data_IF_017056900144
#
_entry.id   IF_017056900144
#
_cell.length_a   1.000
_cell.length_b   1.000
_cell.length_c   1.000
_cell.angle_alpha   90.00
_cell.angle_beta   90.00
_cell.angle_gamma   90.00
#
_symmetry.space_group_name_H-M   'P 1'
#
loop_
_entity.id
_entity.type
_entity.pdbx_description
1 polymer ?
#
# COMPACT_ATOMS: atom_id res chain seq x y z
N UNK A 1 0.60 -7.00 0.06
CA UNK A 1 1.57 -5.54 0.28
C UNK A 1 2.56 -6.12 1.42
N UNK A 2 3.84 -6.22 1.32
CA UNK A 2 4.71 -7.30 2.29
C UNK A 2 5.42 -5.92 3.08
N UNK A 3 5.07 -4.81 2.86
CA UNK A 3 5.30 -3.56 3.87
C UNK A 3 4.83 -3.01 4.88
N UNK A 4 3.13 -3.29 4.23
CA UNK A 4 2.21 -2.97 4.93
C UNK A 4 2.28 -4.01 6.54
N UNK A 5 1.75 -2.93 7.42
CA UNK A 5 2.04 -3.52 9.01
C UNK A 5 0.78 -4.96 9.12
N UNK A 6 1.72 -5.85 9.73
CA UNK A 6 1.48 -7.23 9.80
C UNK A 6 0.32 -7.92 11.14
N UNK A 7 0.93 -6.96 12.11
CA UNK A 7 0.07 -6.82 12.98
C UNK A 7 -0.76 -5.56 13.45
N UNK A 8 -1.87 -5.29 14.93
CA UNK A 8 -1.95 -4.30 15.23
C UNK A 8 -1.18 -3.55 15.86
N UNK A 9 -1.24 -2.29 15.83
CA UNK A 9 0.17 -1.48 16.15
C UNK A 9 1.47 -1.85 15.97
N UNK A 10 1.55 -2.16 14.76
CA UNK A 10 3.29 -2.38 14.01
C UNK A 10 3.07 -0.58 12.94
N UNK A 11 4.30 -0.15 12.75
CA UNK A 11 4.33 0.79 11.68
C UNK A 11 4.61 0.04 10.80
N UNK A 12 4.54 0.74 9.31
CA UNK A 12 4.54 0.25 8.38
C UNK A 12 4.48 0.97 6.85
N UNK A 13 4.92 0.50 6.14
CA UNK A 13 4.74 1.23 4.68
C UNK A 13 3.83 1.13 3.88
N UNK A 14 2.87 2.08 2.52
CA UNK A 14 2.16 1.69 1.40
C UNK A 14 2.87 2.45 0.55
N UNK A 15 2.61 1.87 -0.67
CA UNK A 15 3.12 2.25 -2.02
C UNK A 15 1.99 2.56 -3.06
N UNK A 16 0.74 3.45 -2.78
CA UNK A 16 -0.18 3.55 -3.17
C UNK A 16 0.08 3.71 -4.57
N UNK A 17 -0.99 3.86 -5.75
CA UNK A 17 -1.03 4.87 -6.89
C UNK A 17 -1.15 6.00 -6.09
N UNK A 18 -0.82 7.12 -7.71
CA UNK A 18 -0.80 8.79 -7.54
C UNK A 18 -2.27 9.26 -7.46
N UNK A 19 -3.01 8.19 -7.94
CA UNK A 19 -4.16 8.83 -7.91
C UNK A 19 -5.27 9.17 -6.78
N UNK A 20 -4.93 7.79 -6.29
CA UNK A 20 -5.59 7.50 -4.97
C UNK A 20 -5.03 8.31 -3.38
N UNK A 21 -3.56 9.40 -4.06
CA UNK A 21 -2.97 9.84 -2.83
C UNK A 21 -3.90 11.05 -1.97
N UNK A 22 -4.25 11.68 -2.48
CA UNK A 22 -5.61 12.67 -1.93
C UNK A 22 -6.57 12.20 -0.60
N UNK A 23 -7.09 10.50 -0.96
CA UNK A 23 -7.75 9.60 0.00
C UNK A 23 -6.57 9.60 1.46
N UNK A 24 -6.16 9.80 1.12
CA UNK A 24 -4.55 9.40 2.10
C UNK A 24 -4.04 10.15 2.91
N UNK A 25 -4.85 11.21 3.51
CA UNK A 25 -4.31 11.74 4.28
C UNK A 25 -4.69 11.92 6.32
N UNK A 26 -4.08 12.50 6.76
CA UNK A 26 -4.52 12.28 8.65
C UNK A 26 -4.56 11.07 9.21
N UNK A 27 -5.14 10.76 9.80
CA UNK A 27 -5.53 9.44 10.32
C UNK A 27 -6.63 8.82 9.85
N UNK A 28 -5.71 7.67 9.30
CA UNK A 28 -6.81 6.74 8.93
C UNK A 28 -7.48 5.76 9.65
N UNK A 29 -8.18 4.98 9.94
CA UNK A 29 -8.58 3.52 10.27
C UNK A 29 -8.66 2.22 9.03
N UNK A 30 -7.32 1.44 9.79
CA UNK A 30 -6.70 0.78 8.49
C UNK A 30 -6.91 -1.00 8.72
N UNK A 31 -7.49 -1.07 7.62
CA UNK A 31 -7.80 -2.86 7.22
C UNK A 31 -7.14 -3.45 6.72
N UNK A 32 -6.78 -4.79 6.83
CA UNK A 32 -5.97 -5.56 5.92
C UNK A 32 -6.80 -6.45 5.51
N UNK A 33 -6.54 -7.01 4.03
CA UNK A 33 -7.73 -8.64 3.50
C UNK A 33 -6.56 -9.09 3.36
N UNK A 34 -6.48 -10.19 3.88
CA UNK A 34 -5.87 -11.52 3.77
C UNK A 34 -6.82 -13.09 3.76
N UNK A 35 -7.15 -13.23 2.51
CA UNK A 35 -7.72 -14.10 2.15
C UNK A 35 -9.39 -13.84 1.89
N UNK A 36 -9.72 -12.83 1.55
CA UNK A 36 -10.72 -12.39 1.25
C UNK A 36 -11.34 -12.11 2.91
N UNK A 37 -10.57 -12.06 3.42
CA UNK A 37 -11.49 -11.35 5.46
C UNK A 37 -10.73 -10.70 5.33
N UNK A 38 -11.08 -9.24 6.18
CA UNK A 38 -10.45 -8.15 6.52
C UNK A 38 -10.18 -7.82 8.21
N UNK A 39 -9.15 -7.60 8.09
CA UNK A 39 -8.52 -7.81 9.92
C UNK A 39 -8.48 -6.14 9.87
N UNK A 40 -8.99 -5.51 11.25
CA UNK A 40 -8.88 -3.76 11.14
C UNK A 40 -7.59 -4.07 12.23
N UNK A 41 -6.98 -3.05 12.05
CA UNK A 41 -5.50 -3.11 12.49
C UNK A 41 -4.52 -1.99 13.43
N UNK A 42 -6.01 -0.95 13.70
CA UNK A 42 -5.95 0.45 14.48
C UNK A 42 -5.91 1.81 13.21
N UNK A 43 -5.73 2.55 14.01
CA UNK A 43 -5.78 4.05 13.60
C UNK A 43 -4.10 4.23 13.31
N UNK A 44 -3.92 4.71 12.12
CA UNK A 44 -2.56 5.59 11.29
C UNK A 44 -2.73 6.92 11.31
N UNK A 45 -1.48 7.36 11.53
CA UNK A 45 -1.01 8.53 11.14
C UNK A 45 -0.23 8.07 9.61
N UNK A 46 -0.75 8.94 8.52
CA UNK A 46 -0.08 8.62 7.46
C UNK A 46 0.58 10.28 6.98
N UNK A 47 2.02 9.88 6.45
CA UNK A 47 2.68 10.79 6.42
C UNK A 47 3.32 10.18 4.89
N UNK A 48 3.30 11.65 4.13
CA UNK A 48 3.99 11.26 3.10
C UNK A 48 5.46 10.53 2.75
N UNK A 49 6.31 10.05 2.29
CA UNK A 49 7.72 10.05 2.72
C UNK A 49 8.52 9.93 1.36
N UNK A 50 9.82 10.39 0.84
CA UNK A 50 10.63 10.21 -0.03
C UNK A 50 9.97 8.70 -0.76
N UNK A 51 10.07 9.38 -2.69
CA UNK A 51 9.58 8.08 -2.99
C UNK A 51 10.57 7.18 -3.26
N UNK A 52 10.17 5.42 -3.34
CA UNK A 52 11.60 5.04 -3.29
C UNK A 52 12.06 5.22 -4.57
N UNK A 53 13.47 5.14 -3.62
CA UNK A 53 14.87 5.25 -5.06
C UNK A 53 15.06 3.68 -5.96
N UNK A 54 15.55 4.57 -7.18
CA UNK A 54 15.77 3.81 -7.88
C UNK A 54 16.54 1.97 -7.52
N UNK A 55 17.83 2.39 -6.33
CA UNK A 55 18.33 1.61 -5.42
C UNK A 55 17.75 0.36 -4.98
N UNK A 56 16.56 1.10 -4.18
CA UNK A 56 15.75 0.75 -3.05
C UNK A 56 15.09 -0.45 -4.23
N UNK A 57 14.33 0.00 -5.44
CA UNK A 57 13.48 -0.46 -5.42
C UNK A 57 14.49 -2.08 -6.46
N UNK A 58 15.04 -1.90 -6.81
CA UNK A 58 16.11 -2.78 -7.56
C UNK A 58 16.29 -3.95 -6.59
N UNK A 59 16.75 -3.44 -5.48
CA UNK A 59 16.89 -4.63 -4.04
C UNK A 59 15.64 -5.52 -3.64
N UNK A 60 14.13 -5.04 -4.43
CA UNK A 60 12.87 -5.96 -4.37
C UNK A 60 13.66 -7.22 -5.13
N UNK A 61 12.52 -8.56 -4.72
CA UNK A 61 12.51 -9.42 -5.71
C UNK A 61 12.04 -9.12 -7.16
N UNK A 62 11.99 -9.93 -7.79
CA UNK A 62 11.32 -9.65 -9.03
C UNK A 62 9.93 -10.02 -8.83
N UNK A 63 9.32 -11.12 -7.79
CA UNK A 63 8.12 -11.11 -7.38
C UNK A 63 7.40 -10.03 -7.29
N UNK A 64 8.11 -9.09 -6.19
CA UNK A 64 7.51 -7.95 -5.65
C UNK A 64 6.99 -7.31 -6.69
N UNK A 65 8.51 -6.88 -7.51
CA UNK A 65 8.30 -5.94 -8.76
C UNK A 65 7.24 -6.33 -9.66
N UNK A 66 6.98 -7.26 -10.22
CA UNK A 66 5.74 -7.45 -11.00
C UNK A 66 4.91 -7.61 -9.95
N UNK A 67 4.57 -8.30 -9.09
CA UNK A 67 3.09 -8.21 -8.56
C UNK A 67 2.41 -6.60 -8.18
N UNK A 68 3.72 -5.59 -8.14
CA UNK A 68 3.26 -3.96 -7.99
C UNK A 68 2.92 -3.64 -9.27
N UNK A 69 3.75 -3.72 -10.58
CA UNK A 69 3.81 -3.36 -11.46
C UNK A 69 1.72 -4.14 -12.38
N UNK A 70 1.48 -5.27 -11.75
CA UNK A 70 0.16 -6.14 -12.17
C UNK A 70 -1.15 -4.89 -11.26
N UNK A 71 -0.61 -5.05 -10.22
CA UNK A 71 -1.61 -4.42 -9.06
C UNK A 71 -1.90 -3.01 -9.75
N UNK A 72 -1.36 -2.38 -10.26
CA UNK A 72 -1.10 -0.95 -10.86
C UNK A 72 -2.55 -0.99 -12.50
N UNK A 73 -2.26 -2.33 -13.04
CA UNK A 73 -2.66 -2.64 -14.49
C UNK A 73 -4.14 -3.14 -14.22
N UNK A 74 -4.34 -3.61 -12.94
CA UNK A 74 -5.91 -4.34 -12.35
C UNK A 74 -6.43 -3.11 -11.96
N UNK A 75 -5.91 -2.22 -11.22
CA UNK A 75 -6.52 -1.23 -10.51
C UNK A 75 -7.39 0.08 -11.46
N UNK A 76 -6.91 0.18 -12.10
CA UNK A 76 -6.55 1.22 -13.55
C UNK A 76 -7.67 0.42 -14.89
N UNK A 77 -7.74 -0.19 -14.62
CA UNK A 77 -8.70 -0.98 -16.09
C UNK A 77 -8.63 -0.58 -17.40
N UNK A 78 -7.33 -0.34 -17.65
CA UNK A 78 -6.42 0.23 -18.62
C UNK A 78 -6.85 1.80 -19.05
N UNK A 79 -6.99 2.62 -18.21
CA UNK A 79 -7.07 3.89 -18.06
C UNK A 79 -5.22 4.63 -18.39
N UNK A 80 -3.97 3.74 -18.00
CA UNK A 80 -3.02 3.96 -18.44
C UNK A 80 -2.50 3.52 -20.28
N UNK A 81 -3.13 2.62 -20.70
CA UNK A 81 -3.22 2.17 -22.03
C UNK A 81 -1.42 1.50 -21.97
N UNK A 82 -1.55 0.98 -20.90
CA UNK A 82 0.14 0.35 -20.61
C UNK A 82 -0.08 -1.15 -19.44
N UNK A 83 0.47 -1.75 -20.08
CA UNK A 83 0.42 -3.39 -19.81
C UNK A 83 1.20 -3.07 -18.81
N UNK A 84 1.44 -4.41 -17.75
CA UNK A 84 2.18 -4.34 -16.43
C UNK A 84 3.86 -4.97 -16.87
N UNK A 85 4.10 -5.43 -18.33
CA UNK A 85 5.34 -4.95 -18.49
C UNK A 85 5.88 -3.72 -18.89
N UNK A 86 5.15 -2.82 -19.76
CA UNK A 86 5.44 -1.30 -19.80
C UNK A 86 5.73 -0.56 -18.66
N UNK A 87 4.87 -1.34 -17.54
CA UNK A 87 4.32 -0.20 -16.27
C UNK A 87 5.80 -0.75 -15.47
N UNK A 88 6.16 -1.70 -15.66
CA UNK A 88 7.42 -2.56 -15.30
C UNK A 88 8.65 -1.97 -15.58
N UNK A 89 9.23 -1.73 -16.57
CA UNK A 89 10.28 -0.72 -17.64
C UNK A 89 10.37 0.67 -16.79
N UNK A 90 9.13 1.00 -16.72
CA UNK A 90 8.99 2.76 -16.37
C UNK A 90 9.93 2.87 -14.58
N UNK A 91 9.35 1.76 -14.15
CA UNK A 91 10.21 1.77 -13.26
C UNK A 91 11.44 1.61 -12.51
N UNK A 92 11.87 -0.04 -13.51
CA UNK A 92 12.82 -0.14 -13.90
C UNK A 92 14.39 0.87 -14.39
N UNK A 93 13.58 1.71 -15.32
CA UNK A 93 14.23 2.19 -15.74
C UNK A 93 14.49 3.72 -14.68
N UNK A 94 13.75 4.01 -13.93
CA UNK A 94 13.35 5.29 -12.79
C UNK A 94 12.52 6.44 -13.68
N UNK A 95 12.11 6.28 -14.99
CA UNK A 95 10.98 7.26 -15.20
C UNK A 95 10.32 7.43 -14.75
N UNK A 96 9.36 6.72 -13.91
CA UNK A 96 8.38 6.31 -13.01
C UNK A 96 9.19 6.53 -11.63
N UNK A 97 8.08 7.25 -10.53
CA UNK A 97 8.98 7.21 -8.50
C UNK A 97 7.51 6.41 -8.43
N UNK A 98 8.48 5.61 -7.05
CA UNK A 98 7.00 5.08 -6.66
C UNK A 98 6.59 5.66 -5.59
N UNK A 99 5.22 6.20 -5.25
CA UNK A 99 5.29 7.08 -3.99
C UNK A 99 5.11 6.34 -2.94
N UNK A 100 5.80 7.01 -2.06
CA UNK A 100 6.14 5.95 -0.41
C UNK A 100 5.40 6.76 0.62
N UNK A 101 4.33 5.79 1.77
CA UNK A 101 3.96 6.70 2.61
C UNK A 101 3.60 5.54 3.98
N UNK A 102 4.65 6.51 5.18
CA UNK A 102 4.56 6.07 6.20
C UNK A 102 3.46 5.38 6.90
N UNK A 103 2.86 4.44 7.30
CA UNK A 103 1.57 4.30 8.49
C UNK A 103 2.23 4.06 9.76
N UNK A 104 1.75 5.36 10.55
CA UNK A 104 2.58 5.32 12.27
C UNK A 104 0.89 4.99 12.73
N UNK A 105 1.11 3.78 13.67
CA UNK A 105 -0.04 3.62 14.41
C UNK A 105 0.16 4.48 15.26
N UNK A 106 -1.18 4.73 15.71
CA UNK A 106 -1.54 6.04 16.73
C UNK A 106 -2.03 5.61 18.12
N UNK A 107 -3.15 4.63 17.56
CA UNK A 107 -4.19 3.60 18.47
C UNK A 107 -4.34 2.89 17.97
N UNK A 108 -4.82 1.61 19.17
CA UNK A 108 -6.03 0.88 18.71
C UNK A 108 -7.13 0.90 19.49
N UNK A 109 -8.10 0.67 18.59
CA UNK A 109 -9.48 0.96 19.26
C UNK A 109 -10.21 -0.88 19.43
N UNK A 110 -10.25 -1.35 20.82
CA UNK A 110 -10.21 -2.52 20.73
C UNK A 110 -11.91 -2.66 20.71
N UNK A 111 -12.89 -1.66 21.26
CA UNK A 111 -14.13 -2.02 21.27
C UNK A 111 -14.48 -2.05 19.75
N UNK A 112 -14.17 -0.90 18.51
CA UNK A 112 -14.44 -1.23 17.40
C UNK A 112 -14.43 -2.90 17.07
N UNK A 113 -12.81 -2.79 16.91
CA UNK A 113 -12.53 -4.07 16.70
C UNK A 113 -13.46 -5.23 17.05
N UNK A 114 -13.86 -5.34 17.96
CA UNK A 114 -14.82 -6.31 19.04
C UNK A 114 -16.11 -6.50 17.99
N UNK A 115 -16.89 -5.24 17.91
CA UNK A 115 -17.87 -4.54 17.13
C UNK A 115 -17.95 -5.39 15.77
N UNK A 116 -16.55 -5.10 15.19
CA UNK A 116 -16.39 -6.03 13.59
C UNK A 116 -16.26 -6.94 13.40
N UNK A 117 -16.12 -7.73 14.51
CA UNK A 117 -15.95 -9.45 14.93
C UNK A 117 -17.38 -9.83 15.39
N UNK A 118 -18.05 -8.94 15.81
CA UNK A 118 -19.20 -9.82 16.11
C UNK A 118 -20.04 -9.42 14.77
N UNK A 119 -19.92 -8.44 14.11
CA UNK A 119 -20.84 -8.21 12.66
C UNK A 119 -19.91 -9.41 11.38
N UNK A 120 -19.49 -10.34 11.68
CA UNK A 120 -18.80 -11.22 10.86
C UNK A 120 -18.82 -12.67 10.55
#
# INVERSE_FOLDING_TARGET
NPWAPTKCGQHGYIFPPEDVLHLIKGEIHLFIGVGGQFAYCGLYQVSRCKPLSLDEWNRLSDWVRQYYARFLTALRDNDLGKDDVEIRRLYDSGELLIPCYMLKCVEFNAKLNDELKAAA
#
